data_IF_483140828529
#
_entry.id   IF_483140828529
#
_cell.length_a   1.000
_cell.length_b   1.000
_cell.length_c   1.000
_cell.angle_alpha   90.00
_cell.angle_beta   90.00
_cell.angle_gamma   90.00
#
_symmetry.space_group_name_H-M   'P 1'
#
loop_
_entity.id
_entity.type
_entity.pdbx_description
1 polymer ?
#
# COMPACT_ATOMS: atom_id res chain seq x y z
N UNK A 1 11.57 -4.00 -1.69
CA UNK A 1 12.81 -4.01 -2.34
C UNK A 1 12.25 -3.86 -3.52
N UNK A 2 12.01 -4.79 -4.41
CA UNK A 2 11.41 -4.78 -5.94
C UNK A 2 10.46 -3.21 -6.31
N UNK A 3 9.41 -3.21 -5.48
CA UNK A 3 9.18 -1.68 -5.52
C UNK A 3 10.08 -0.46 -5.29
N UNK A 4 10.45 -0.42 -4.44
CA UNK A 4 11.55 0.93 -4.29
C UNK A 4 12.30 1.15 -5.44
N UNK A 5 12.80 -0.34 -6.13
CA UNK A 5 13.94 -0.04 -7.22
C UNK A 5 12.43 0.66 -8.61
N UNK A 6 11.29 0.14 -8.54
CA UNK A 6 10.52 0.17 -9.54
C UNK A 6 10.18 1.99 -9.47
N UNK A 7 10.12 2.71 -7.77
CA UNK A 7 9.61 3.54 -8.42
C UNK A 7 11.10 4.89 -8.36
N UNK A 8 12.54 4.42 -8.22
CA UNK A 8 13.52 4.72 -8.68
C UNK A 8 13.63 5.08 -10.07
N UNK A 9 13.47 3.43 -10.83
CA UNK A 9 13.63 3.80 -12.02
C UNK A 9 12.32 4.53 -12.77
N UNK A 10 11.14 4.56 -12.09
CA UNK A 10 10.22 5.53 -12.99
C UNK A 10 10.32 6.91 -12.40
N UNK A 11 11.06 7.32 -11.63
CA UNK A 11 11.15 8.80 -11.47
C UNK A 11 12.37 9.26 -12.37
N UNK A 12 13.58 8.42 -12.71
CA UNK A 12 14.66 8.68 -13.31
C UNK A 12 13.91 8.63 -14.88
N UNK A 13 13.04 8.11 -15.36
CA UNK A 13 12.22 8.24 -16.59
C UNK A 13 11.84 9.38 -16.84
N UNK A 14 10.88 9.75 -15.70
CA UNK A 14 10.27 10.84 -15.23
C UNK A 14 11.10 12.40 -15.28
N UNK A 15 12.43 12.13 -14.70
CA UNK A 15 13.39 13.32 -14.97
C UNK A 15 13.81 13.64 -15.90
N UNK A 16 14.05 12.37 -16.89
CA UNK A 16 14.36 12.05 -18.56
C UNK A 16 13.38 13.06 -19.53
N UNK A 17 12.42 12.73 -19.32
CA UNK A 17 10.71 13.53 -20.09
C UNK A 17 10.41 14.74 -19.68
N UNK A 18 11.16 15.37 -18.21
CA UNK A 18 10.18 16.73 -17.82
C UNK A 18 9.21 16.50 -17.40
N UNK A 19 8.54 15.22 -16.59
CA UNK A 19 7.40 15.39 -16.09
C UNK A 19 7.55 15.27 -14.57
N UNK A 20 6.82 15.99 -14.06
CA UNK A 20 6.74 15.49 -12.60
C UNK A 20 5.93 14.47 -12.03
N UNK A 21 7.06 13.05 -11.05
CA UNK A 21 6.88 12.22 -10.67
C UNK A 21 5.50 11.96 -10.22
N UNK A 22 5.36 13.33 -9.44
CA UNK A 22 4.28 13.47 -7.92
C UNK A 22 2.98 13.43 -8.39
N UNK A 23 2.69 13.68 -10.53
CA UNK A 23 1.62 13.77 -10.99
C UNK A 23 1.09 12.14 -10.88
N UNK A 24 1.80 11.45 -10.65
CA UNK A 24 1.48 9.62 -10.67
C UNK A 24 1.51 8.75 -9.14
N UNK A 25 0.05 8.70 -9.36
CA UNK A 25 -0.62 7.75 -8.75
C UNK A 25 -0.26 6.58 -8.41
N UNK A 26 0.79 6.77 -7.34
CA UNK A 26 1.82 5.02 -7.09
C UNK A 26 0.45 3.98 -6.62
N UNK A 27 -0.10 3.19 -7.41
CA UNK A 27 -1.34 2.46 -6.49
C UNK A 27 -0.32 0.53 -6.28
N UNK A 28 -0.76 0.70 -4.69
CA UNK A 28 -0.53 -1.10 -4.05
C UNK A 28 -1.42 -1.69 -4.01
N UNK A 29 -1.90 -3.33 -4.45
CA UNK A 29 -2.37 -3.85 -4.17
C UNK A 29 -2.61 -4.87 -3.05
N UNK A 30 -2.84 -4.68 -1.88
CA UNK A 30 -2.35 -5.42 -0.86
C UNK A 30 -3.57 -6.73 -0.71
N UNK A 31 -3.47 -7.86 -0.61
CA UNK A 31 -3.99 -8.92 0.35
C UNK A 31 -3.87 -9.37 1.24
N UNK A 32 -4.96 -8.91 2.22
CA UNK A 32 -5.19 -8.56 3.31
C UNK A 32 -5.02 -10.62 3.93
N UNK A 33 -4.71 -11.08 5.16
CA UNK A 33 -5.31 -12.21 6.05
C UNK A 33 -5.95 -11.81 7.20
N UNK A 34 -6.77 -12.45 6.99
CA UNK A 34 -8.07 -12.25 7.72
C UNK A 34 -7.47 -12.65 9.26
N UNK A 35 -7.24 -14.54 9.31
CA UNK A 35 -6.41 -14.57 10.47
C UNK A 35 -5.03 -13.72 10.94
N UNK A 36 -4.34 -12.77 10.36
CA UNK A 36 -2.95 -12.16 11.04
C UNK A 36 -3.19 -10.44 10.23
N UNK A 37 -4.19 -10.03 10.90
CA UNK A 37 -4.32 -8.37 10.55
C UNK A 37 -3.22 -7.53 10.59
N UNK A 38 -2.38 -7.79 11.98
CA UNK A 38 -1.21 -7.23 12.25
C UNK A 38 0.15 -7.02 11.24
N UNK A 39 0.22 -8.47 10.98
CA UNK A 39 1.48 -8.58 9.83
C UNK A 39 1.21 -7.26 8.56
N UNK A 40 -0.16 -7.12 8.41
CA UNK A 40 -0.81 -6.31 7.12
C UNK A 40 -0.46 -4.43 7.60
N UNK A 41 -0.25 -4.32 8.58
CA UNK A 41 0.55 -2.65 9.24
C UNK A 41 1.23 -2.68 8.90
N UNK A 42 2.61 -3.69 9.35
CA UNK A 42 3.75 -3.53 8.86
C UNK A 42 4.56 -3.65 7.06
N UNK A 43 3.73 -4.38 6.99
CA UNK A 43 3.78 -4.50 5.06
C UNK A 43 3.44 -3.34 4.57
N UNK A 44 2.09 -3.07 4.73
CA UNK A 44 1.99 -1.63 4.26
C UNK A 44 2.42 -0.12 4.59
N UNK A 45 2.77 -0.38 5.83
CA UNK A 45 3.85 0.97 6.38
C UNK A 45 4.95 0.83 5.28
N UNK A 46 5.58 -0.36 5.23
CA UNK A 46 6.58 0.20 4.19
C UNK A 46 6.65 0.25 2.93
N UNK A 47 5.05 0.48 2.34
CA UNK A 47 5.17 0.47 0.95
C UNK A 47 4.73 1.85 0.73
N UNK A 48 4.05 2.33 1.80
CA UNK A 48 4.30 3.96 2.04
C UNK A 48 5.44 4.74 2.39
N UNK A 49 6.34 3.97 2.96
CA UNK A 49 7.75 4.67 3.27
C UNK A 49 8.26 4.30 1.52
N UNK A 50 8.31 3.81 0.90
CA UNK A 50 8.60 3.67 -0.27
C UNK A 50 7.39 4.54 -1.34
N UNK A 51 7.04 5.29 -0.85
CA UNK A 51 6.32 6.45 -1.98
C UNK A 51 4.92 5.85 -2.54
N UNK A 52 4.04 4.87 -1.98
CA UNK A 52 2.71 4.65 -2.83
C UNK A 52 2.06 5.46 -2.11
N UNK A 53 1.16 6.06 -2.78
CA UNK A 53 -0.22 7.07 -2.96
C UNK A 53 -1.22 6.42 -2.57
N UNK A 54 -1.71 5.35 -2.89
CA UNK A 54 -3.42 4.85 -3.21
C UNK A 54 -3.08 3.51 -2.77
N UNK A 55 -3.68 2.93 -1.77
CA UNK A 55 -3.67 1.51 -1.16
C UNK A 55 -5.25 0.87 -1.27
N UNK A 56 -5.22 -0.26 -1.98
CA UNK A 56 -6.16 -1.15 -2.28
C UNK A 56 -6.46 -2.12 -1.38
N UNK A 57 -7.07 -2.51 -0.68
CA UNK A 57 -7.07 -3.45 0.45
C UNK A 57 -7.73 -4.84 -0.13
N UNK A 58 -7.40 -5.47 -0.71
CA UNK A 58 -8.09 -7.35 -0.94
C UNK A 58 -8.59 -7.99 -0.13
N UNK A 59 -9.58 -7.99 0.71
CA UNK A 59 -10.76 -8.68 1.46
C UNK A 59 -10.63 -9.98 0.71
N UNK A 60 -10.25 -11.26 1.19
CA UNK A 60 -10.60 -12.12 0.68
C UNK A 60 -11.34 -13.26 1.48
N UNK A 61 -12.33 -13.90 0.79
CA UNK A 61 -13.15 -14.99 1.97
C UNK A 61 -12.74 -15.59 2.78
N UNK A 62 -13.11 -15.70 3.72
CA UNK A 62 -15.04 -16.11 3.82
C UNK A 62 -15.14 -14.96 4.84
N UNK A 63 -14.64 -13.27 4.57
CA UNK A 63 -15.55 -12.39 4.76
C UNK A 63 -16.32 -12.77 6.78
N UNK A 64 -15.63 -12.84 7.59
CA UNK A 64 -16.31 -12.99 8.95
C UNK A 64 -16.82 -11.78 9.38
N UNK A 65 -17.87 -11.77 10.10
CA UNK A 65 -18.40 -10.67 10.65
C UNK A 65 -17.80 -9.57 11.11
N UNK A 66 -17.97 -8.47 10.95
CA UNK A 66 -17.33 -7.22 11.60
C UNK A 66 -16.11 -7.15 10.67
N UNK A 67 -15.60 -7.79 9.52
CA UNK A 67 -13.89 -7.69 9.04
C UNK A 67 -13.76 -6.40 8.86
N UNK A 68 -14.68 -5.84 8.04
CA UNK A 68 -14.47 -4.12 7.43
C UNK A 68 -13.96 -3.45 8.85
N UNK A 69 -14.93 -3.13 9.94
CA UNK A 69 -14.67 -2.65 11.02
C UNK A 69 -13.34 -3.03 11.63
N UNK A 70 -12.82 -4.19 11.76
CA UNK A 70 -11.98 -5.11 12.60
C UNK A 70 -10.42 -4.30 11.39
N UNK A 71 -10.57 -4.35 9.95
CA UNK A 71 -9.36 -3.99 8.93
C UNK A 71 -9.60 -2.44 9.30
N UNK A 72 -10.63 -1.45 9.30
CA UNK A 72 -10.09 -0.04 9.59
C UNK A 72 -9.64 0.43 10.98
N UNK A 73 -9.66 -0.52 11.85
CA UNK A 73 -9.21 0.02 13.31
C UNK A 73 -8.00 -0.60 13.62
N UNK A 74 -7.57 -2.02 13.43
CA UNK A 74 -6.43 -3.11 13.69
C UNK A 74 -5.68 -2.93 12.38
N UNK A 75 -5.50 -2.49 11.22
CA UNK A 75 -4.97 -1.80 10.09
C UNK A 75 -4.72 -0.71 10.00
N UNK A 76 -5.78 0.18 9.41
CA UNK A 76 -6.11 1.54 8.70
C UNK A 76 -5.48 2.55 9.90
N UNK A 77 -5.93 2.69 10.89
CA UNK A 77 -5.79 3.29 12.04
C UNK A 77 -4.17 3.37 12.30
N UNK A 78 -3.67 2.48 12.04
CA UNK A 78 -2.15 2.20 12.64
C UNK A 78 -1.13 2.37 10.98
N UNK A 79 -1.64 2.69 10.19
CA UNK A 79 -0.39 2.96 9.25
C UNK A 79 -0.51 4.76 9.08
N UNK A 80 0.46 5.10 8.52
CA UNK A 80 0.74 6.51 8.72
C UNK A 80 1.36 7.16 7.57
N UNK A 81 0.22 8.13 6.57
CA UNK A 81 0.96 8.57 5.51
C UNK A 81 1.85 9.94 5.77
#
# INVERSE_FOLDING_TARGET
EEFRHKVSVLHGHCAAGGRDPDDIVLSYQHRLRADDLASSVSELQGFVDAGVTHIVLVLPAPYPDGIVTRVAEEVIAHVRA
#
